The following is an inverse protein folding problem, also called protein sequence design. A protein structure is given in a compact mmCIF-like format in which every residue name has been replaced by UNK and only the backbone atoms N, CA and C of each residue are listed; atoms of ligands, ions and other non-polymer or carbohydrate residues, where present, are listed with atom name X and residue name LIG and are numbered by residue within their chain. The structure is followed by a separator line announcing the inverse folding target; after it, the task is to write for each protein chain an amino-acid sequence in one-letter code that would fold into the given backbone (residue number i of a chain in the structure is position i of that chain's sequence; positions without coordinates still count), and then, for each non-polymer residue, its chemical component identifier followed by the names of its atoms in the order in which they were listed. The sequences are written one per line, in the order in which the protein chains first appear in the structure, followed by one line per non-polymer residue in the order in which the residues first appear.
data_IF_538183369672
#
_entry.id   IF_538183369672
#
_cell.length_a   1.000
_cell.length_b   1.000
_cell.length_c   1.000
_cell.angle_alpha   90.00
_cell.angle_beta   90.00
_cell.angle_gamma   90.00
#
_symmetry.space_group_name_H-M   'P 1'
#
loop_
_entity.id
_entity.type
_entity.pdbx_description
1 polymer ?
#
# COMPACT_ATOMS: atom_id res chain seq x y z
N UNK A 1 -37.62 6.60 3.37
CA UNK A 1 -36.84 7.08 4.59
C UNK A 1 -36.20 8.04 4.34
N UNK A 2 -35.14 8.04 4.01
CA UNK A 2 -33.74 9.15 3.70
C UNK A 2 -34.38 10.54 2.83
N UNK A 3 -35.11 9.99 1.56
CA UNK A 3 -35.83 11.52 1.34
C UNK A 3 -36.85 12.11 1.82
N UNK A 4 -37.17 11.70 2.74
CA UNK A 4 -38.41 12.30 3.60
C UNK A 4 -38.28 13.10 4.71
N UNK A 5 -36.86 12.09 5.38
CA UNK A 5 -35.86 13.26 6.03
C UNK A 5 -35.63 14.43 5.64
N UNK A 6 -34.80 14.74 4.50
CA UNK A 6 -34.14 15.56 4.43
C UNK A 6 -35.06 16.33 3.74
N UNK A 7 -36.41 15.71 3.47
CA UNK A 7 -37.74 17.02 3.08
C UNK A 7 -38.34 17.61 4.71
N UNK A 8 -37.68 17.32 5.35
CA UNK A 8 -38.60 17.62 6.89
C UNK A 8 -37.93 19.21 7.36
N UNK A 9 -39.03 19.70 8.09
CA UNK A 9 -38.94 21.07 8.25
C UNK A 9 -37.90 21.28 9.05
N UNK A 10 -37.64 20.52 10.04
CA UNK A 10 -35.96 20.22 11.11
C UNK A 10 -34.84 20.07 10.14
N UNK A 11 -34.80 19.69 9.16
CA UNK A 11 -33.79 19.38 8.36
C UNK A 11 -33.34 20.67 7.18
N UNK A 12 -34.54 21.26 6.86
CA UNK A 12 -34.61 22.49 5.87
C UNK A 12 -34.27 23.86 7.14
N UNK A 13 -34.71 23.80 8.48
CA UNK A 13 -33.87 24.94 9.00
C UNK A 13 -32.96 24.88 9.87
N UNK A 14 -31.94 23.65 9.77
CA UNK A 14 -31.26 23.54 10.82
C UNK A 14 -30.15 24.14 9.23
N UNK A 15 -30.18 24.02 8.07
CA UNK A 15 -28.75 23.59 6.87
C UNK A 15 -28.29 25.36 6.54
N UNK A 16 -29.40 26.24 7.07
CA UNK A 16 -28.72 27.34 6.82
C UNK A 16 -28.00 28.04 8.35
N UNK A 17 -28.17 27.97 9.04
CA UNK A 17 -27.51 27.46 10.53
C UNK A 17 -26.27 26.95 10.88
N UNK A 18 -26.08 26.09 10.08
CA UNK A 18 -25.20 24.90 10.00
C UNK A 18 -24.25 25.45 8.49
N UNK A 19 -24.70 26.40 7.70
CA UNK A 19 -24.09 27.17 6.47
C UNK A 19 -23.36 28.61 7.13
N UNK A 20 -24.34 29.00 8.16
CA UNK A 20 -23.90 30.17 8.44
C UNK A 20 -22.61 29.71 9.58
N UNK A 21 -22.78 28.88 10.25
CA UNK A 21 -21.72 28.30 11.11
C UNK A 21 -19.91 27.91 10.56
N UNK A 22 -20.36 27.13 9.13
CA UNK A 22 -19.30 27.19 8.68
C UNK A 22 -18.49 27.96 7.84
N UNK A 23 -19.26 28.59 7.59
CA UNK A 23 -18.71 30.23 6.75
C UNK A 23 -17.90 31.33 7.78
N UNK A 24 -18.55 31.44 8.94
CA UNK A 24 -18.05 31.93 9.88
C UNK A 24 -16.92 31.22 10.30
N UNK A 25 -16.54 29.82 10.43
CA UNK A 25 -15.60 29.02 11.15
C UNK A 25 -14.28 29.30 9.35
N UNK A 26 -14.41 29.88 8.81
CA UNK A 26 -13.65 29.60 7.28
C UNK A 26 -14.04 28.68 6.10
N UNK A 27 -14.77 27.91 6.34
CA UNK A 27 -15.36 26.72 5.40
C UNK A 27 -16.09 27.42 4.37
N UNK A 28 -15.37 27.57 2.97
CA UNK A 28 -15.66 28.50 1.65
C UNK A 28 -16.47 27.55 0.87
N UNK A 29 -16.31 26.49 0.87
CA UNK A 29 -17.20 25.01 0.18
C UNK A 29 -17.35 24.01 0.93
N UNK A 30 -18.29 23.49 0.16
CA UNK A 30 -19.07 22.10 0.56
C UNK A 30 -19.05 21.20 -0.76
N UNK A 31 -18.54 19.92 -0.41
CA UNK A 31 -18.67 19.28 0.83
C UNK A 31 -17.07 19.81 1.83
N UNK A 32 -17.12 19.73 2.75
CA UNK A 32 -16.03 19.89 3.50
C UNK A 32 -15.58 18.60 4.48
N UNK A 33 -14.23 18.31 4.53
CA UNK A 33 -14.02 16.54 5.30
C UNK A 33 -13.15 17.28 6.36
N UNK A 34 -13.32 16.97 7.95
CA UNK A 34 -12.66 16.71 8.73
C UNK A 34 -12.36 15.67 9.37
N UNK A 35 -11.41 15.61 9.93
CA UNK A 35 -11.46 14.65 10.69
C UNK A 35 -11.17 14.79 12.21
N UNK A 36 -11.71 14.00 12.63
CA UNK A 36 -11.11 14.14 14.22
C UNK A 36 -10.97 13.18 15.13
N UNK A 37 -9.49 13.89 15.04
CA UNK A 37 -8.86 12.51 16.01
C UNK A 37 -8.01 13.58 17.66
N UNK A 38 -8.20 12.59 18.45
CA UNK A 38 -7.95 12.83 19.77
C UNK A 38 -8.91 14.49 20.41
N UNK A 39 -9.70 14.22 19.96
CA UNK A 39 -10.45 15.71 20.16
C UNK A 39 -9.88 17.05 19.20
N UNK A 40 -8.98 16.64 18.37
CA UNK A 40 -8.60 17.90 17.43
C UNK A 40 -9.11 17.65 15.80
N UNK A 41 -9.55 18.85 15.49
CA UNK A 41 -10.15 18.76 14.15
C UNK A 41 -8.81 18.99 13.27
N UNK A 42 -9.24 18.47 12.07
CA UNK A 42 -8.07 18.41 10.97
C UNK A 42 -8.72 18.76 9.47
N UNK A 43 -8.48 19.71 8.78
CA UNK A 43 -9.06 19.32 7.61
C UNK A 43 -8.20 19.19 6.67
N UNK A 44 -8.94 18.19 6.18
CA UNK A 44 -9.03 17.61 4.60
C UNK A 44 -9.07 17.80 3.51
N UNK A 45 -8.10 18.47 2.78
CA UNK A 45 -8.14 19.06 1.26
C UNK A 45 -8.76 18.03 0.37
N UNK A 46 -10.02 18.86 -0.35
CA UNK A 46 -10.71 17.82 -1.79
C UNK A 46 -9.89 17.17 -2.49
N UNK A 47 -8.91 18.25 -2.52
CA UNK A 47 -7.82 16.98 -3.36
C UNK A 47 -7.43 16.00 -2.97
N UNK A 48 -7.45 16.00 -1.93
CA UNK A 48 -6.64 14.55 -1.24
C UNK A 48 -7.92 13.30 -0.70
N UNK A 49 -8.74 13.58 -0.87
CA UNK A 49 -10.13 12.77 -0.42
C UNK A 49 -10.88 12.63 -1.76
N UNK A 50 -11.12 11.65 -3.02
CA UNK A 50 -11.66 11.33 -3.67
C UNK A 50 -12.94 10.51 -3.49
N UNK A 51 -12.60 9.91 -2.19
CA UNK A 51 -13.60 8.50 -2.00
C UNK A 51 -13.03 7.76 -0.65
N UNK A 52 -14.00 6.94 -0.18
CA UNK A 52 -13.95 6.00 1.02
C UNK A 52 -12.29 5.70 1.63
N UNK A 53 -11.87 5.07 0.47
CA UNK A 53 -10.29 4.53 0.46
C UNK A 53 -9.48 5.19 0.57
N UNK A 54 -9.17 6.69 -0.01
CA UNK A 54 -8.61 7.72 -0.02
C UNK A 54 -8.80 8.62 1.71
N UNK A 55 -9.76 8.36 2.45
CA UNK A 55 -10.27 8.55 3.78
C UNK A 55 -9.39 7.72 4.69
N UNK A 56 -9.65 6.50 4.48
CA UNK A 56 -9.00 5.11 5.18
C UNK A 56 -7.48 5.82 4.83
N UNK A 57 -6.84 5.60 3.91
CA UNK A 57 -5.13 6.03 3.85
C UNK A 57 -4.82 7.14 4.25
N UNK A 58 -5.45 8.62 4.43
CA UNK A 58 -5.18 9.43 4.96
C UNK A 58 -5.44 9.12 6.50
N UNK A 59 -6.74 8.51 6.91
CA UNK A 59 -6.50 8.05 8.41
C UNK A 59 -5.53 7.49 8.91
N UNK A 60 -5.12 5.98 8.21
CA UNK A 60 -4.15 5.11 8.85
C UNK A 60 -3.02 6.29 8.45
N UNK A 61 -2.90 7.08 7.38
CA UNK A 61 -1.44 7.77 7.60
C UNK A 61 -1.37 9.05 8.96
N UNK A 62 -2.46 9.56 9.59
CA UNK A 62 -2.22 10.35 10.59
C UNK A 62 -2.33 9.56 11.86
N UNK A 63 -2.92 8.35 11.87
CA UNK A 63 -2.63 7.27 12.88
C UNK A 63 -0.67 7.19 13.16
N UNK A 64 -0.81 6.73 11.90
CA UNK A 64 1.00 6.51 11.30
C UNK A 64 1.97 7.24 12.71
N UNK A 65 1.69 8.67 11.76
CA UNK A 65 2.14 9.78 11.99
C UNK A 65 2.13 10.13 13.64
N UNK A 66 1.35 9.68 14.48
CA UNK A 66 1.18 9.86 16.15
C UNK A 66 2.18 8.73 16.30
N UNK A 67 2.74 7.73 16.35
CA UNK A 67 3.30 6.41 16.28
C UNK A 67 4.00 5.40 15.26
N UNK A 68 4.43 6.18 14.46
CA UNK A 68 5.49 5.75 13.20
C UNK A 68 6.21 4.52 13.84
N UNK A 69 5.69 3.07 13.35
CA UNK A 69 6.71 2.24 13.70
C UNK A 69 7.85 2.07 12.46
N UNK A 70 9.33 2.27 13.04
CA UNK A 70 10.51 2.59 12.27
C UNK A 70 11.33 1.39 13.20
N UNK A 71 12.11 0.90 12.18
CA UNK A 71 13.23 -0.54 12.77
C UNK A 71 14.77 0.36 11.82
N UNK A 72 15.80 0.02 12.29
CA UNK A 72 17.02 0.27 11.89
C UNK A 72 17.29 -0.74 11.10
N UNK A 73 18.22 -0.61 9.86
CA UNK A 73 18.27 -1.83 8.66
C UNK A 73 19.05 -3.18 9.44
N UNK A 74 18.07 -4.54 9.66
CA UNK A 74 18.10 -5.56 10.53
C UNK A 74 19.63 -6.28 10.06
N UNK A 75 20.76 -6.49 10.69
CA UNK A 75 21.92 -7.65 10.96
C UNK A 75 21.64 -8.22 9.71
N UNK A 76 22.55 -9.17 8.88
CA UNK A 76 21.94 -9.93 7.62
C UNK A 76 21.78 -11.54 8.98
N UNK A 77 20.98 -12.38 8.55
CA UNK A 77 20.69 -13.32 9.14
C UNK A 77 20.40 -14.39 8.34
N UNK A 78 19.95 -13.57 6.95
CA UNK A 78 19.31 -14.86 6.00
C UNK A 78 21.34 -15.71 5.37
N UNK A 79 21.09 -16.82 5.45
CA UNK A 79 22.03 -17.58 4.49
C UNK A 79 22.11 -17.32 3.11
N UNK A 80 23.07 -17.28 2.44
CA UNK A 80 22.17 -17.06 0.96
C UNK A 80 22.65 -18.65 0.40
N UNK A 81 22.81 -19.49 0.60
CA UNK A 81 23.05 -21.03 0.59
C UNK A 81 22.13 -21.45 0.83
N UNK A 82 21.20 -20.83 1.48
CA UNK A 82 19.49 -21.60 1.77
C UNK A 82 18.82 -21.34 0.83
N UNK A 83 17.76 -22.20 0.63
CA UNK A 83 16.39 -22.14 0.11
C UNK A 83 15.68 -21.97 1.09
N UNK A 84 14.62 -20.63 0.72
CA UNK A 84 13.52 -19.95 1.49
C UNK A 84 12.37 -19.93 0.51
N UNK A 85 11.08 -20.38 0.87
CA UNK A 85 9.92 -19.97 1.04
C UNK A 85 9.19 -18.60 1.83
N UNK A 86 7.90 -18.21 1.23
CA UNK A 86 7.03 -17.07 2.32
C UNK A 86 5.51 -17.28 1.10
N UNK A 87 4.95 -17.45 2.18
CA UNK A 87 3.36 -17.63 2.35
C UNK A 87 2.55 -16.28 2.65
N UNK A 88 1.99 -15.92 1.30
CA UNK A 88 1.40 -14.63 1.52
C UNK A 88 -0.07 -15.11 1.43
N UNK A 89 -0.88 -15.00 3.13
CA UNK A 89 -2.11 -14.98 2.60
C UNK A 89 -3.07 -13.61 2.32
N UNK A 90 -3.68 -14.10 1.69
CA UNK A 90 -4.59 -12.95 1.13
C UNK A 90 -6.14 -13.00 1.53
N UNK A 91 -7.22 -12.42 1.29
CA UNK A 91 -8.34 -12.65 1.44
C UNK A 91 -8.92 -13.20 -0.18
N UNK A 92 -8.36 -13.65 -0.94
CA UNK A 92 -8.33 -14.22 -2.12
C UNK A 92 -7.86 -15.80 -2.19
N UNK A 93 -7.10 -15.98 -0.79
CA UNK A 93 -6.02 -16.89 -0.90
C UNK A 93 -4.74 -16.90 -0.48
N UNK A 94 -3.90 -17.94 -1.03
CA UNK A 94 -2.68 -17.51 -0.76
C UNK A 94 -1.88 -17.20 -1.99
N UNK A 95 -0.50 -17.06 -1.54
CA UNK A 95 0.13 -17.33 -2.53
C UNK A 95 1.87 -16.89 -2.21
N UNK A 96 2.11 -18.43 -2.87
CA UNK A 96 3.62 -18.99 -2.41
C UNK A 96 4.86 -18.05 -3.17
N UNK A 97 5.89 -17.75 -2.32
CA UNK A 97 7.38 -17.32 -3.14
C UNK A 97 7.96 -18.14 -2.73
N UNK A 98 9.32 -18.41 -3.59
CA UNK A 98 10.33 -18.76 -4.15
C UNK A 98 11.33 -17.14 -3.53
N UNK A 99 12.22 -17.54 -2.20
CA UNK A 99 13.16 -16.01 -2.32
C UNK A 99 14.15 -16.17 -2.83
N UNK A 100 14.93 -15.36 -3.60
CA UNK A 100 16.82 -15.72 -4.22
C UNK A 100 17.05 -15.15 -3.32
N UNK A 101 17.85 -15.50 -2.34
CA UNK A 101 18.49 -15.08 -0.86
C UNK A 101 20.01 -14.79 -1.74
N UNK A 102 20.41 -15.94 -2.95
CA UNK A 102 21.91 -15.77 -3.20
C UNK A 102 21.99 -14.41 -3.81
N UNK A 103 20.81 -14.25 -4.61
CA UNK A 103 20.84 -13.56 -5.44
C UNK A 103 20.27 -11.53 -5.39
N UNK A 104 19.70 -11.85 -3.85
CA UNK A 104 18.99 -10.57 -3.46
C UNK A 104 19.18 -10.50 -1.86
N UNK A 105 20.00 -11.01 -1.18
CA UNK A 105 20.29 -11.11 -0.04
C UNK A 105 20.13 -10.25 1.21
N UNK A 106 20.19 -9.14 0.96
CA UNK A 106 19.85 -8.17 1.52
C UNK A 106 17.91 -8.05 1.71
N UNK A 107 17.64 -7.86 0.25
CA UNK A 107 16.27 -7.86 -0.17
C UNK A 107 15.33 -8.77 0.61
N UNK A 108 15.80 -9.99 0.78
CA UNK A 108 15.67 -11.34 1.44
C UNK A 108 14.93 -11.23 2.49
N UNK A 109 16.91 -11.07 3.35
CA UNK A 109 16.81 -10.61 4.86
C UNK A 109 15.94 -9.90 5.21
N UNK A 110 15.78 -8.30 4.71
CA UNK A 110 14.87 -7.06 5.17
C UNK A 110 13.30 -8.17 4.49
N UNK A 111 12.71 -8.55 4.17
CA UNK A 111 11.25 -9.20 3.60
C UNK A 111 11.72 -9.97 5.32
N UNK A 112 12.01 -10.84 5.16
CA UNK A 112 12.02 -11.88 6.01
C UNK A 112 11.87 -11.19 8.03
N UNK A 113 13.08 -10.50 8.11
CA UNK A 113 12.43 -9.52 9.48
C UNK A 113 11.04 -9.16 9.14
N UNK A 114 10.90 -8.11 8.03
CA UNK A 114 9.64 -7.52 8.43
C UNK A 114 8.39 -8.29 8.96
N UNK A 115 8.52 -9.62 8.04
CA UNK A 115 7.18 -10.51 8.13
C UNK A 115 7.26 -10.85 9.26
N UNK A 116 8.38 -11.38 10.07
CA UNK A 116 8.44 -12.12 11.75
C UNK A 116 8.49 -10.55 12.57
N UNK A 117 8.15 -9.25 11.90
CA UNK A 117 7.89 -8.30 12.95
C UNK A 117 6.44 -8.27 12.70
N UNK A 118 5.44 -8.75 12.09
CA UNK A 118 4.26 -8.52 11.95
C UNK A 118 4.47 -7.24 10.87
N UNK A 119 4.95 -6.55 10.05
CA UNK A 119 4.74 -5.46 9.48
C UNK A 119 3.95 -5.76 8.30
N UNK A 120 3.80 -6.47 7.41
CA UNK A 120 2.79 -7.13 6.68
C UNK A 120 1.64 -7.08 6.74
N UNK A 121 1.29 -7.64 8.29
CA UNK A 121 -0.18 -7.71 8.68
C UNK A 121 -1.10 -7.04 8.73
N UNK A 122 -2.51 -7.23 7.98
CA UNK A 122 -3.35 -6.20 7.30
C UNK A 122 -3.05 -5.02 6.28
N UNK A 123 -1.84 -5.48 5.73
CA UNK A 123 -1.50 -4.54 4.80
C UNK A 123 -1.90 -4.59 3.46
N UNK A 124 -2.63 -3.34 2.67
CA UNK A 124 -3.23 -4.06 1.54
C UNK A 124 -2.10 -3.66 0.30
N UNK A 125 -2.89 -4.06 -0.58
CA UNK A 125 -2.47 -3.79 -2.07
C UNK A 125 -2.75 -2.76 -2.73
N UNK A 126 -1.86 -1.81 -2.25
CA UNK A 126 -2.89 -0.44 -2.54
C UNK A 126 -2.53 0.19 -4.32
N UNK A 127 -2.17 -0.87 -4.78
CA UNK A 127 -1.86 0.00 -6.26
C UNK A 127 -2.15 -1.88 -7.12
N UNK A 128 -3.14 -2.19 -7.91
CA UNK A 128 -2.92 -3.18 -8.64
C UNK A 128 -4.00 -2.97 -9.52
N UNK A 129 -2.56 -2.97 -10.93
CA UNK A 129 -2.75 -2.78 -12.28
C UNK A 129 -2.84 -3.90 -13.46
N UNK A 130 -4.11 -4.44 -13.31
CA UNK A 130 -4.53 -5.35 -14.30
C UNK A 130 -3.49 -5.88 -15.72
N UNK A 131 -2.96 -6.84 -15.83
CA UNK A 131 -1.44 -7.01 -16.88
C UNK A 131 -0.14 -5.99 -16.93
N UNK A 132 -0.29 -5.56 -15.49
CA UNK A 132 1.32 -4.64 -14.86
C UNK A 132 1.74 -5.26 -14.06
N UNK A 133 1.15 -4.82 -12.54
CA UNK A 133 1.61 -5.50 -11.16
C UNK A 133 1.06 -5.05 -10.26
N UNK A 134 0.88 -5.90 -9.10
CA UNK A 134 0.37 -5.98 -7.98
C UNK A 134 1.30 -5.12 -6.37
N UNK A 135 1.26 -4.34 -6.25
CA UNK A 135 2.14 -3.29 -5.40
C UNK A 135 1.72 -3.15 -3.69
N UNK A 136 2.32 -3.78 -2.79
CA UNK A 136 1.87 -3.56 -1.39
C UNK A 136 3.03 -3.26 -0.58
N UNK A 137 3.08 -3.61 0.76
CA UNK A 137 4.66 -3.13 1.67
C UNK A 137 4.12 -2.02 2.33
N UNK A 138 3.35 -1.08 2.21
CA UNK A 138 3.18 -0.11 2.87
C UNK A 138 1.65 -0.02 3.87
N UNK A 139 2.39 -0.04 5.41
CA UNK A 139 0.89 -0.60 6.19
C UNK A 139 -0.10 0.30 5.99
N UNK A 140 -0.06 1.94 5.61
CA UNK A 140 -1.10 2.89 5.35
C UNK A 140 -1.88 2.42 4.20
N UNK A 141 -0.86 2.15 3.55
CA UNK A 141 -1.43 2.32 2.22
C UNK A 141 -1.83 3.30 1.01
N UNK A 142 -0.75 4.39 1.20
CA UNK A 142 -0.33 5.57 0.69
C UNK A 142 0.22 5.34 -0.33
N UNK A 143 1.11 4.41 -0.25
CA UNK A 143 2.51 4.17 -1.04
C UNK A 143 3.45 5.14 -0.85
N UNK A 144 3.76 5.68 0.43
CA UNK A 144 4.73 6.09 0.25
C UNK A 144 5.65 5.78 1.63
N UNK A 145 4.81 5.05 2.71
CA UNK A 145 5.78 4.55 4.13
C UNK A 145 6.41 3.29 3.64
N UNK A 146 7.82 3.11 4.35
CA UNK A 146 8.50 2.50 4.58
C UNK A 146 9.07 2.06 5.66
N UNK A 147 10.08 1.59 6.20
CA UNK A 147 10.37 0.89 7.55
C UNK A 147 10.98 1.62 8.80
N UNK A 148 11.28 2.85 7.97
CA UNK A 148 12.28 3.87 8.62
C UNK A 148 13.98 3.62 8.18
N UNK A 149 14.29 2.70 7.27
CA UNK A 149 15.72 2.62 6.54
C UNK A 149 15.39 2.29 4.86
N UNK A 150 16.36 2.05 4.35
CA UNK A 150 16.85 1.84 2.67
C UNK A 150 17.67 1.01 2.63
N UNK A 151 18.14 0.20 2.06
CA UNK A 151 19.17 -0.49 1.10
C UNK A 151 19.25 -0.53 -0.07
N UNK A 152 20.36 -0.44 -0.41
CA UNK A 152 20.76 -0.46 -2.48
C UNK A 152 20.20 -1.58 -2.88
N UNK A 153 19.74 -1.25 -4.55
CA UNK A 153 19.69 -1.93 -5.23
C UNK A 153 20.63 -3.17 -5.61
N UNK A 154 19.76 -4.84 -5.81
CA UNK A 154 20.69 -6.20 -6.01
C UNK A 154 20.02 -6.14 -7.26
N UNK A 155 21.15 -5.82 -8.00
CA UNK A 155 20.86 -6.50 -9.64
C UNK A 155 21.43 -7.67 -9.98
N UNK A 156 21.16 -8.43 -10.16
CA UNK A 156 21.62 -9.97 -11.06
C UNK A 156 21.45 -9.76 -12.15
N UNK A 157 22.48 -9.95 -12.76
CA UNK A 157 22.17 -10.33 -14.54
C UNK A 157 21.63 -11.55 -14.83
N UNK A 158 21.08 -12.18 -13.97
CA UNK A 158 20.57 -13.94 -13.86
C UNK A 158 19.43 -13.56 -13.45
N UNK A 159 18.71 -12.99 -13.25
CA UNK A 159 17.37 -12.34 -13.18
C UNK A 159 16.87 -10.93 -13.88
N UNK A 160 15.33 -11.24 -14.53
CA UNK A 160 14.83 -10.30 -15.57
C UNK A 160 13.76 -10.70 -14.99
N UNK A 161 12.86 -9.86 -15.27
CA UNK A 161 11.23 -9.48 -15.12
C UNK A 161 10.70 -9.86 -16.99
N UNK A 162 11.33 -11.13 -17.12
CA UNK A 162 11.11 -12.09 -18.12
C UNK A 162 9.66 -13.03 -18.23
N UNK A 163 9.10 -13.23 -17.37
CA UNK A 163 8.10 -13.76 -16.83
C UNK A 163 7.17 -13.29 -15.90
N UNK A 164 5.58 -13.47 -15.63
CA UNK A 164 4.82 -13.62 -14.53
C UNK A 164 5.16 -13.97 -13.13
N UNK A 165 4.85 -13.58 -12.47
CA UNK A 165 5.25 -14.32 -11.14
C UNK A 165 6.79 -13.59 -10.78
N UNK A 166 7.25 -12.78 -11.13
CA UNK A 166 8.53 -12.34 -10.84
C UNK A 166 8.19 -11.09 -9.42
N UNK A 167 9.06 -11.04 -8.60
CA UNK A 167 8.46 -10.31 -7.51
C UNK A 167 9.77 -9.22 -7.18
N UNK A 168 9.38 -8.42 -7.49
CA UNK A 168 10.54 -6.94 -7.22
C UNK A 168 10.15 -5.68 -6.06
N UNK A 169 11.28 -5.27 -5.71
CA UNK A 169 11.00 -4.38 -5.06
C UNK A 169 11.24 -3.10 -5.37
N UNK A 170 9.87 -2.34 -4.56
CA UNK A 170 9.41 -1.14 -5.03
C UNK A 170 10.32 -0.30 -4.58
N UNK A 171 10.70 0.98 -5.40
CA UNK A 171 11.55 2.48 -5.33
C UNK A 171 11.23 3.55 -5.54
N UNK A 172 12.17 4.84 -4.77
CA UNK A 172 11.76 6.11 -5.46
C UNK A 172 12.94 6.24 -6.41
N UNK A 173 13.39 5.44 -6.62
CA UNK A 173 15.05 5.73 -7.21
C UNK A 173 16.07 4.71 -6.80
N UNK A 174 17.40 4.96 -7.67
CA UNK A 174 18.61 3.67 -7.10
C UNK A 174 18.62 3.43 -5.61
N UNK A 175 18.85 2.33 -4.82
CA UNK A 175 19.38 2.37 -3.82
C UNK A 175 17.98 3.29 -2.43
N UNK A 176 17.09 3.19 -3.26
CA UNK A 176 15.86 3.29 -2.05
C UNK A 176 14.66 2.09 -1.63
N UNK A 177 15.27 0.65 -1.98
CA UNK A 177 14.02 -0.18 -1.41
C UNK A 177 14.18 0.15 0.53
N UNK A 178 12.99 -1.22 -0.01
CA UNK A 178 12.50 -0.04 1.73
C UNK A 178 11.65 -1.81 2.18
N UNK A 179 10.10 -1.81 2.54
CA UNK A 179 9.53 -2.50 2.39
C UNK A 179 8.18 -2.83 1.41
N UNK A 180 8.04 -2.21 0.53
CA UNK A 180 7.35 -2.10 -0.68
C UNK A 180 7.36 -2.83 -2.05
N UNK A 181 6.85 -3.91 -1.94
CA UNK A 181 7.34 -4.69 -3.46
C UNK A 181 6.28 -4.86 -4.25
N UNK A 182 6.14 -5.66 -5.27
CA UNK A 182 5.43 -5.91 -6.36
C UNK A 182 5.39 -7.52 -7.03
N UNK A 183 4.40 -7.81 -7.69
CA UNK A 183 4.37 -9.24 -8.13
C UNK A 183 3.96 -8.40 -9.78
N UNK A 184 5.01 -9.35 -10.55
CA UNK A 184 4.98 -8.56 -11.77
C UNK A 184 3.46 -9.74 -12.42
N UNK A 185 2.76 -9.20 -13.53
CA UNK A 185 1.75 -9.92 -13.70
C UNK A 185 2.01 -10.56 -15.51
N UNK A 186 3.08 -9.76 -15.91
CA UNK A 186 3.42 -10.26 -17.20
C UNK A 186 5.16 -9.64 -17.16
N UNK A 187 5.76 -10.13 -18.76
CA UNK A 187 7.07 -9.51 -18.48
C UNK A 187 6.76 -8.04 -18.94
N UNK A 188 7.89 -7.65 -18.00
CA UNK A 188 8.21 -6.34 -17.81
C UNK A 188 9.79 -5.97 -17.86
N UNK A 189 10.35 -5.96 -19.02
CA UNK A 189 11.68 -6.12 -19.43
C UNK A 189 11.86 -4.27 -19.46
N UNK A 190 11.60 -3.53 -19.71
CA UNK A 190 11.94 -2.32 -19.20
C UNK A 190 12.31 -1.79 -17.74
N UNK A 191 11.74 -3.11 -16.54
CA UNK A 191 12.24 -2.50 -15.09
C UNK A 191 13.40 -3.82 -15.23
N UNK A 192 13.67 -4.59 -16.11
CA UNK A 192 15.28 -5.04 -15.73
C UNK A 192 16.70 -3.67 -15.32
N UNK A 193 17.38 -4.24 -14.53
CA UNK A 193 18.30 -3.17 -14.27
C UNK A 193 18.11 -1.84 -13.19
N UNK A 194 16.71 -1.83 -13.07
CA UNK A 194 16.42 -0.50 -12.24
C UNK A 194 15.48 -1.47 -10.58
N UNK A 195 15.08 -2.84 -10.62
CA UNK A 195 14.48 -3.20 -9.56
C UNK A 195 15.60 -4.17 -9.05
N UNK A 196 15.18 -4.92 -7.80
CA UNK A 196 15.84 -5.86 -7.15
C UNK A 196 14.52 -6.91 -7.30
N UNK A 197 14.83 -7.73 -8.40
CA UNK A 197 14.43 -9.10 -8.28
C UNK A 197 14.84 -9.80 -7.09
N UNK A 198 13.66 -10.16 -5.70
CA UNK A 198 13.98 -11.23 -4.91
C UNK A 198 13.27 -12.30 -4.53
N UNK A 199 12.10 -12.68 -5.46
CA UNK A 199 11.39 -13.55 -5.35
C UNK A 199 10.68 -13.90 -6.87
N UNK A 200 10.20 -14.90 -6.43
CA UNK A 200 9.19 -15.89 -7.85
C UNK A 200 7.38 -16.52 -7.21
N UNK A 201 6.66 -15.66 -7.42
CA UNK A 201 5.77 -16.69 -7.40
C UNK A 201 5.65 -18.26 -7.54
N UNK A 202 5.64 -19.23 -6.76
CA UNK A 202 5.66 -20.53 -7.42
C UNK A 202 4.12 -21.18 -7.09
N UNK A 203 3.38 -20.88 -6.61
CA UNK A 203 1.72 -20.91 -6.18
C UNK A 203 0.85 -19.69 -6.13
N UNK A 204 -0.17 -19.73 -6.57
CA UNK A 204 -1.13 -18.71 -6.36
C UNK A 204 -1.27 -18.28 -7.33
N UNK A 205 -0.50 -17.62 -8.55
CA UNK A 205 -0.39 -16.45 -9.26
C UNK A 205 -1.70 -16.65 -9.58
N UNK A 206 -2.94 -17.52 -9.99
CA UNK A 206 -4.24 -16.95 -10.02
C UNK A 206 -4.95 -16.14 -9.05
N UNK A 207 -4.71 -16.38 -7.92
CA UNK A 207 -5.09 -15.62 -6.62
C UNK A 207 -4.52 -14.48 -6.91
N UNK A 208 -3.31 -14.11 -6.67
CA UNK A 208 -2.08 -12.46 -7.35
C UNK A 208 -2.98 -12.05 -8.44
N UNK A 209 -3.40 -12.41 -9.55
CA UNK A 209 -4.17 -11.98 -10.41
C UNK A 209 -5.78 -11.89 -10.55
N UNK A 210 -6.36 -12.44 -9.42
CA UNK A 210 -7.75 -12.08 -8.96
C UNK A 210 -7.86 -10.89 -7.70
N UNK A 211 -6.49 -10.37 -7.71
CA UNK A 211 -6.51 -9.32 -6.64
C UNK A 211 -7.46 -8.17 -7.21
N UNK A 212 -8.08 -7.09 -5.80
CA UNK A 212 -9.06 -6.10 -6.46
C UNK A 212 -8.00 -5.13 -7.86
N UNK A 213 -8.77 -4.67 -8.56
CA UNK A 213 -8.08 -3.79 -9.32
C UNK A 213 -7.92 -2.52 -9.17
N UNK A 214 -7.06 -1.99 -8.88
CA UNK A 214 -6.80 -0.36 -8.09
C UNK A 214 -5.49 0.16 -8.38
N UNK A 215 -5.88 1.79 -8.96
CA UNK A 215 -4.94 2.63 -9.46
C UNK A 215 -5.44 3.73 -8.92
N UNK A 216 -4.26 4.10 -7.90
CA UNK A 216 -5.08 5.57 -7.34
C UNK A 216 -4.52 6.69 -8.02
N UNK A 217 -3.81 6.42 -9.19
CA UNK A 217 -3.68 7.92 -10.01
C UNK A 217 -5.16 7.81 -11.02
N UNK A 218 -5.85 7.06 -11.26
CA UNK A 218 -6.97 7.21 -11.99
C UNK A 218 -8.24 6.74 -11.83
N UNK A 219 -8.29 5.67 -10.96
CA UNK A 219 -9.80 5.25 -10.45
C UNK A 219 -10.34 6.92 -9.61
N UNK A 220 -12.12 7.13 -10.59
CA UNK A 220 -12.23 7.92 -9.89
C UNK A 220 -13.17 7.33 -8.36
N UNK A 221 -14.03 6.08 -8.53
CA UNK A 221 -13.77 5.13 -6.86
C UNK A 221 -12.54 4.39 -6.63
N UNK A 222 -12.11 4.78 -5.59
CA UNK A 222 -10.76 4.18 -5.09
C UNK A 222 -11.92 3.08 -4.15
N UNK A 223 -11.88 1.55 -4.17
CA UNK A 223 -11.92 1.08 -3.43
C UNK A 223 -11.14 0.27 -2.37
N UNK A 224 -10.73 -0.25 -1.44
CA UNK A 224 -10.52 -1.21 -0.28
C UNK A 224 -9.55 -1.69 -1.40
N UNK A 225 -8.15 -1.90 -0.80
CA UNK A 225 -7.26 -2.96 -1.76
C UNK A 225 -7.25 -4.12 -0.80
N UNK A 226 -7.10 -5.46 -1.42
CA UNK A 226 -7.53 -6.90 -1.05
C UNK A 226 -5.85 -6.52 0.26
N UNK A 227 -5.67 -7.65 1.05
CA UNK A 227 -5.49 -7.30 2.57
C UNK A 227 -4.58 -8.67 2.62
N UNK A 228 -3.42 -8.63 2.74
CA UNK A 228 -2.44 -9.69 3.72
C UNK A 228 -3.00 -9.63 5.15
N UNK A 229 -3.16 -11.40 5.51
CA UNK A 229 -3.48 -11.58 6.80
C UNK A 229 -2.77 -12.13 7.98
#
# INVERSE_FOLDING_TARGET
QFIADLASAEIKSSVPTATDAAVAAGLNSTPSLFILLDGQLYFVPDDQVRMYADLQAVLELYKWNKNPKSFECPPMTVDPEKSYTATITTERGDIVLELFAKQAPMAVNSFIFLANSGWFEGVPFHRVLPGFVAQTGDPTGSGVIGPGYKYSNEVSPDLRFDQPGRVGMANSGPDSNGSQFFIAYAPLPDLDGNYTIFAQVIEGMDVASNLRPRNPASDVILLPGDRIL
#
